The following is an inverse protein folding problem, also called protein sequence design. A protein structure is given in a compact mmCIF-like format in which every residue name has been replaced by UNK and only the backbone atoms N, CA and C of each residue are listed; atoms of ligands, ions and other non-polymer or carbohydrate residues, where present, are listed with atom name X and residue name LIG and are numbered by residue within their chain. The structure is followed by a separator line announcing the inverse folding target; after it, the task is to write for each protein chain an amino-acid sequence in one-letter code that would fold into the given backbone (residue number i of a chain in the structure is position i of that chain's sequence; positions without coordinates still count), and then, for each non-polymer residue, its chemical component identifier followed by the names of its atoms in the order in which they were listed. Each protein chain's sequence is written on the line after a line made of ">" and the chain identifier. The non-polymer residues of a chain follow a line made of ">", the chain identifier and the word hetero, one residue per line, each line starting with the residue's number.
data_IF_037648890500
#
_entry.id   IF_037648890500
#
_cell.length_a   1.000
_cell.length_b   1.000
_cell.length_c   1.000
_cell.angle_alpha   90.00
_cell.angle_beta   90.00
_cell.angle_gamma   90.00
#
_symmetry.space_group_name_H-M   'P 1'
#
loop_
_entity.id
_entity.type
_entity.pdbx_description
1 polymer ?
#
# COMPACT_ATOMS: atom_id res chain seq x y z
N UNK A 1 7.75 -2.65 14.19
CA UNK A 1 8.17 -3.74 14.02
C UNK A 1 8.77 -3.71 12.98
N UNK A 2 9.61 -4.70 12.85
CA UNK A 2 10.96 -4.42 11.93
C UNK A 2 10.58 -4.66 10.03
N UNK A 3 11.10 -3.84 9.63
CA UNK A 3 10.39 -4.12 8.07
C UNK A 3 10.83 -5.32 7.06
N UNK A 4 10.24 -6.52 7.69
CA UNK A 4 10.75 -7.79 7.22
C UNK A 4 9.97 -8.18 5.34
N UNK A 5 10.94 -7.22 4.53
CA UNK A 5 10.23 -8.00 3.28
C UNK A 5 9.72 -9.65 2.93
N UNK A 6 10.40 -10.29 3.82
CA UNK A 6 10.01 -11.51 3.20
C UNK A 6 8.68 -12.06 4.15
N UNK A 7 8.82 -11.88 5.29
CA UNK A 7 7.44 -11.81 5.99
C UNK A 7 6.20 -11.30 4.93
N UNK A 8 6.58 -10.00 4.85
CA UNK A 8 5.46 -9.19 3.97
C UNK A 8 5.32 -9.70 2.61
N UNK A 9 6.33 -10.30 2.41
CA UNK A 9 5.83 -10.94 0.59
C UNK A 9 5.49 -11.89 0.64
N UNK A 10 5.39 -12.54 1.93
CA UNK A 10 5.12 -14.29 2.38
C UNK A 10 3.29 -14.15 2.32
N UNK A 11 2.47 -12.73 2.68
CA UNK A 11 1.16 -12.77 3.10
C UNK A 11 0.67 -12.68 1.72
N UNK A 12 1.03 -12.62 0.40
CA UNK A 12 0.61 -12.72 -1.08
C UNK A 12 1.02 -13.83 -2.17
N UNK A 13 -0.38 -14.17 -2.89
CA UNK A 13 -0.41 -15.05 -3.95
C UNK A 13 0.42 -15.01 -4.70
N UNK A 14 0.91 -16.17 -5.16
CA UNK A 14 2.15 -15.35 -6.63
C UNK A 14 1.51 -14.55 -7.08
N UNK A 15 0.46 -14.95 -7.82
CA UNK A 15 -0.07 -13.49 -8.76
C UNK A 15 -0.85 -12.56 -7.89
N UNK A 16 -0.70 -12.47 -6.95
CA UNK A 16 -1.29 -11.21 -6.23
C UNK A 16 -0.54 -9.24 -7.48
N UNK A 17 -1.87 -8.79 -6.79
CA UNK A 17 -1.46 -7.23 -7.57
C UNK A 17 -1.35 -6.78 -6.39
N UNK A 18 -0.48 -5.00 -6.48
CA UNK A 18 -0.14 -4.30 -5.82
C UNK A 18 -0.74 -3.70 -6.72
N UNK A 19 -1.80 -2.56 -6.22
CA UNK A 19 -2.02 -1.08 -6.69
C UNK A 19 -1.66 0.29 -5.58
N UNK A 20 -0.87 0.69 -5.58
CA UNK A 20 -0.68 1.86 -4.29
C UNK A 20 0.01 3.35 -5.11
N UNK A 21 -1.07 4.18 -5.44
CA UNK A 21 -1.88 4.25 -5.98
C UNK A 21 -2.74 3.32 -6.87
N UNK A 22 -4.05 2.88 -7.25
CA UNK A 22 -4.85 2.48 -8.59
C UNK A 22 -3.99 3.42 -10.00
N UNK A 23 -3.87 3.27 -10.22
CA UNK A 23 -3.69 3.79 -12.00
C UNK A 23 -2.40 4.50 -11.88
N UNK A 24 -2.08 5.45 -12.99
CA UNK A 24 -0.78 5.93 -13.54
C UNK A 24 0.00 6.68 -12.32
N UNK A 25 0.97 6.59 -11.90
CA UNK A 25 1.68 7.46 -10.94
C UNK A 25 3.49 7.64 -11.14
N UNK A 26 3.87 8.02 -10.49
CA UNK A 26 5.29 7.56 -9.91
C UNK A 26 5.57 6.73 -9.51
N UNK A 27 4.70 5.62 -8.80
CA UNK A 27 5.54 4.55 -9.01
C UNK A 27 5.38 3.24 -9.58
N UNK A 28 4.00 3.50 -10.84
CA UNK A 28 3.35 2.50 -11.87
C UNK A 28 3.25 3.80 -13.17
N UNK A 29 3.98 4.18 -14.12
CA UNK A 29 3.57 4.77 -14.77
C UNK A 29 2.89 4.38 -15.51
N UNK A 30 1.90 3.34 -15.95
CA UNK A 30 1.31 2.61 -17.00
C UNK A 30 0.09 2.45 -16.33
N UNK A 31 0.00 2.51 -15.07
CA UNK A 31 -1.05 2.12 -14.09
C UNK A 31 -1.59 1.15 -13.95
N UNK A 32 -1.02 -0.16 -14.32
CA UNK A 32 -1.38 -2.07 -14.38
C UNK A 32 -1.09 -2.51 -13.11
N UNK A 33 -0.62 -1.69 -12.34
CA UNK A 33 -0.37 -2.90 -10.99
C UNK A 33 0.90 -3.64 -11.10
N UNK A 34 1.70 -3.49 -9.45
CA UNK A 34 2.78 -4.84 -9.59
C UNK A 34 2.15 -6.11 -9.43
N UNK A 35 2.04 -6.76 -10.50
CA UNK A 35 2.17 -8.60 -10.55
C UNK A 35 2.58 -9.28 -10.28
N UNK A 36 2.18 -10.65 -9.35
CA UNK A 36 3.46 -11.08 -8.73
C UNK A 36 4.36 -10.88 -7.65
N UNK A 37 4.75 -11.70 -7.03
CA UNK A 37 6.00 -11.76 -6.13
C UNK A 37 7.10 -10.96 -6.85
N UNK A 38 7.44 -10.97 -7.38
CA UNK A 38 8.92 -10.15 -8.15
C UNK A 38 8.17 -8.76 -8.32
N UNK A 39 7.17 -8.38 -8.75
CA UNK A 39 6.89 -7.40 -9.38
C UNK A 39 6.93 -6.50 -7.90
N UNK A 40 5.92 -7.19 -6.64
CA UNK A 40 5.55 -6.55 -5.49
C UNK A 40 7.00 -6.44 -4.86
N UNK A 41 7.69 -7.70 -4.82
CA UNK A 41 9.34 -7.54 -4.40
C UNK A 41 9.90 -5.79 -4.97
N UNK A 42 9.39 -5.38 -6.20
CA UNK A 42 10.36 -4.47 -6.37
C UNK A 42 9.75 -3.09 -5.87
N UNK A 43 8.25 -3.80 -5.78
CA UNK A 43 7.47 -2.38 -5.13
C UNK A 43 8.19 -1.90 -3.97
N UNK A 44 8.17 -3.16 -3.24
CA UNK A 44 8.76 -3.20 -1.57
C UNK A 44 10.12 -2.22 -1.88
N UNK A 45 10.90 -2.79 -2.47
CA UNK A 45 12.22 -1.62 -2.15
C UNK A 45 11.95 -0.68 -2.81
N UNK A 46 11.21 -0.17 -3.82
CA UNK A 46 10.90 1.44 -4.39
C UNK A 46 10.28 2.35 -3.26
N UNK A 47 9.49 1.61 -2.59
CA UNK A 47 8.14 2.67 -1.92
C UNK A 47 8.42 2.34 -0.62
N UNK A 48 8.46 1.12 -0.03
CA UNK A 48 8.33 0.77 1.60
C UNK A 48 10.08 0.29 2.34
N UNK A 49 10.48 -0.15 1.14
CA UNK A 49 12.41 0.03 2.29
C UNK A 49 12.46 1.74 2.53
N UNK A 50 12.53 2.39 1.90
CA UNK A 50 13.25 4.20 1.66
C UNK A 50 12.41 4.69 3.09
N UNK A 51 11.27 4.15 3.81
CA UNK A 51 10.50 5.17 4.82
C UNK A 51 10.72 4.70 6.22
N UNK A 52 11.20 5.85 6.90
CA UNK A 52 11.10 5.44 8.15
C UNK A 52 9.93 4.68 9.04
N UNK A 53 8.98 5.37 9.63
CA UNK A 53 8.13 4.56 9.62
C UNK A 53 7.03 4.49 8.47
N UNK A 54 5.65 3.61 8.94
CA UNK A 54 4.11 3.94 8.05
C UNK A 54 3.37 3.25 9.79
N UNK A 55 2.56 4.35 9.22
CA UNK A 55 1.29 4.27 10.42
C UNK A 55 0.03 4.00 9.80
N UNK A 56 -0.89 3.71 10.38
CA UNK A 56 -2.08 3.66 9.70
C UNK A 56 -2.87 3.90 10.48
N UNK A 57 -4.42 4.29 9.86
CA UNK A 57 -5.17 5.42 10.70
C UNK A 57 -6.33 5.60 10.35
N UNK A 58 -7.16 4.04 10.94
CA UNK A 58 -8.27 3.96 9.66
C UNK A 58 -9.58 4.14 10.72
N UNK A 59 -10.17 5.21 10.54
CA UNK A 59 -11.83 5.78 10.95
C UNK A 59 -12.56 4.59 10.85
N UNK A 60 -12.53 4.03 9.52
CA UNK A 60 -13.93 2.65 9.40
C UNK A 60 -13.44 1.77 8.32
N UNK A 61 -13.79 0.27 8.76
CA UNK A 61 -13.57 -0.95 8.13
C UNK A 61 -14.83 -1.37 7.52
N UNK A 62 -14.47 -2.44 6.61
CA UNK A 62 -16.11 -2.88 5.91
C UNK A 62 -15.57 -4.12 5.39
N UNK A 63 -16.07 -5.08 5.65
CA UNK A 63 -15.50 -6.55 6.03
C UNK A 63 -16.38 -7.64 4.86
N UNK A 64 -16.64 -7.76 3.93
CA UNK A 64 -17.54 -8.38 2.48
C UNK A 64 -17.27 -9.69 2.02
N UNK A 65 -17.72 -10.82 2.64
CA UNK A 65 -16.53 -12.03 2.14
C UNK A 65 -15.23 -11.95 2.33
N UNK A 66 -14.35 -12.28 1.05
CA UNK A 66 -12.82 -12.15 1.45
C UNK A 66 -12.08 -10.83 0.63
N UNK A 67 -13.07 -9.85 1.58
CA UNK A 67 -12.53 -8.35 0.94
C UNK A 67 -12.96 -7.70 2.19
N UNK A 68 -12.00 -6.74 2.33
CA UNK A 68 -11.94 -5.68 3.25
C UNK A 68 -11.66 -4.36 2.49
N UNK A 69 -12.21 -3.62 2.81
CA UNK A 69 -12.00 -1.90 2.51
C UNK A 69 -11.95 -1.28 3.76
N UNK A 70 -10.83 -0.17 3.81
CA UNK A 70 -10.66 0.21 5.21
C UNK A 70 -11.01 1.85 4.58
N UNK A 71 -11.28 3.04 5.56
CA UNK A 71 -11.09 4.39 5.14
C UNK A 71 -10.42 5.32 6.11
N UNK A 72 -9.29 5.55 5.59
CA UNK A 72 -8.72 6.65 6.96
C UNK A 72 -7.40 7.04 5.92
N UNK A 73 -6.15 7.08 6.85
CA UNK A 73 -5.12 7.23 6.56
C UNK A 73 -3.96 6.69 6.15
N UNK A 74 -2.53 6.74 5.81
CA UNK A 74 -1.28 6.44 6.27
C UNK A 74 -0.56 7.54 6.55
N UNK A 75 0.22 7.37 7.43
CA UNK A 75 1.41 8.17 7.85
C UNK A 75 2.34 7.81 7.66
N UNK A 76 3.37 8.37 6.54
CA UNK A 76 4.80 8.15 6.21
C UNK A 76 5.74 8.74 6.81
N UNK A 77 7.11 8.25 7.37
CA UNK A 77 8.05 9.16 7.76
C UNK A 77 8.67 8.97 6.67
N UNK A 78 9.69 9.49 6.24
CA UNK A 78 10.72 9.67 5.23
C UNK A 78 11.93 10.62 4.79
N UNK A 79 13.10 10.80 5.67
CA UNK A 79 13.83 11.65 4.72
C UNK A 79 13.64 13.09 6.01
N UNK A 80 12.87 12.85 6.91
CA UNK A 80 12.70 13.93 7.87
C UNK A 80 11.41 14.56 7.39
N UNK A 81 10.72 14.15 6.83
CA UNK A 81 9.68 14.14 6.57
C UNK A 81 8.28 13.32 6.45
N UNK A 82 7.00 14.10 7.29
CA UNK A 82 5.81 13.20 7.09
C UNK A 82 4.95 14.06 5.91
N UNK A 83 4.25 12.48 5.46
CA UNK A 83 3.32 12.69 4.62
C UNK A 83 1.91 12.20 5.48
N UNK A 84 0.70 12.28 4.95
CA UNK A 84 -0.52 12.13 4.91
C UNK A 84 -1.06 11.70 4.16
N UNK A 85 -1.30 10.08 3.97
CA UNK A 85 -1.67 9.38 2.51
C UNK A 85 -3.46 9.49 2.83
N UNK A 86 -4.41 10.28 2.83
CA UNK A 86 -5.59 10.11 2.51
C UNK A 86 -6.13 9.37 1.84
N UNK A 87 -7.02 8.43 1.89
CA UNK A 87 -7.56 6.85 1.17
C UNK A 87 -8.70 5.89 1.55
N UNK A 88 -8.98 5.88 0.54
CA UNK A 88 -9.87 4.07 0.69
C UNK A 88 -8.78 2.83 0.08
N UNK A 89 -8.23 1.56 1.23
CA UNK A 89 -7.53 1.06 1.28
C UNK A 89 -8.26 -0.68 1.33
N UNK A 90 -8.09 -1.30 -0.13
CA UNK A 90 -9.21 -2.35 -0.40
C UNK A 90 -7.66 -3.64 -0.47
N UNK A 91 -8.65 -4.89 0.32
CA UNK A 91 -7.62 -5.77 0.33
C UNK A 91 -8.87 -6.78 -0.17
N UNK A 92 -8.34 -8.51 -0.89
CA UNK A 92 -8.82 -9.05 -1.31
C UNK A 92 -8.15 -10.30 -0.94
N UNK A 93 -8.54 -11.54 -0.29
CA UNK A 93 -7.90 -12.55 0.14
C UNK A 93 -8.69 -13.61 -0.58
N UNK A 94 -7.71 -14.50 -0.73
CA UNK A 94 -8.08 -15.82 -1.48
C UNK A 94 -8.66 -17.16 -0.20
N UNK A 95 -8.92 -18.13 -0.34
CA UNK A 95 -9.53 -19.25 0.61
C UNK A 95 -8.31 -19.70 1.52
N UNK A 96 -6.97 -19.73 1.12
CA UNK A 96 -6.04 -20.22 1.67
C UNK A 96 -5.59 -19.14 2.64
N UNK A 97 -6.57 -17.58 3.14
CA UNK A 97 -6.25 -16.68 3.45
C UNK A 97 -4.93 -15.47 3.21
N UNK A 98 -4.25 -15.96 1.87
CA UNK A 98 -2.80 -14.91 1.30
C UNK A 98 -4.02 -14.02 0.20
N UNK A 99 -3.52 -12.88 0.81
CA UNK A 99 -3.70 -11.58 -0.68
C UNK A 99 -3.59 -11.68 -2.18
N UNK A 100 -4.23 -11.61 -2.62
CA UNK A 100 -4.87 -11.96 -4.06
C UNK A 100 -4.29 -10.47 -4.79
N UNK A 101 -4.87 -9.66 -4.14
CA UNK A 101 -4.94 -7.94 -4.21
C UNK A 101 -4.84 -7.09 -3.39
N UNK A 102 -4.00 -6.02 -3.41
CA UNK A 102 -4.02 -4.65 -2.31
C UNK A 102 -3.99 -3.64 -3.63
N UNK A 103 -5.12 -2.21 -2.84
CA UNK A 103 -5.87 -1.53 -3.99
C UNK A 103 -6.20 0.03 -3.25
N UNK A 104 -5.33 0.71 -3.32
CA UNK A 104 -5.44 1.95 -3.09
C UNK A 104 -5.75 2.97 -3.39
N UNK A 105 -6.45 3.72 -3.20
CA UNK A 105 -7.60 5.01 -3.78
C UNK A 105 -6.84 6.26 -3.28
N UNK A 106 -6.00 6.99 -3.42
CA UNK A 106 -5.69 8.06 -3.06
C UNK A 106 -4.96 9.06 -4.16
N UNK A 107 -4.56 9.96 -4.14
CA UNK A 107 -4.17 10.81 -5.28
C UNK A 107 -3.35 11.56 -4.92
N UNK A 108 -1.83 11.47 -5.66
CA UNK A 108 -0.45 11.89 -5.53
C UNK A 108 -0.08 13.94 -4.83
N UNK A 109 -1.48 14.35 -5.79
CA UNK A 109 -1.09 15.70 -5.26
C UNK A 109 -1.40 16.04 -3.85
N UNK A 110 -2.67 15.35 -3.64
CA UNK A 110 -3.11 15.61 -2.39
C UNK A 110 -2.19 15.27 -1.15
N UNK A 111 -1.59 14.02 -1.34
CA UNK A 111 -0.65 13.15 -0.21
C UNK A 111 0.12 13.60 -0.18
N UNK A 112 0.77 14.79 -1.16
CA UNK A 112 2.39 15.81 -1.59
C UNK A 112 1.86 16.98 -0.75
N UNK A 113 0.81 17.41 -1.18
CA UNK A 113 0.33 18.71 0.09
C UNK A 113 0.18 18.89 0.91
N UNK A 114 0.34 17.52 1.59
CA UNK A 114 0.30 17.24 3.33
C UNK A 114 2.04 17.41 3.83
N UNK A 115 2.58 17.23 3.17
CA UNK A 115 3.96 17.21 3.89
C UNK A 115 4.62 17.88 4.30
N UNK A 116 5.12 17.61 5.63
CA UNK A 116 5.56 18.41 6.55
C UNK A 116 6.83 18.08 6.92
N UNK A 117 7.64 18.93 7.99
CA UNK A 117 8.59 18.15 8.69
C UNK A 117 8.02 17.45 9.96
N UNK A 118 9.09 16.41 9.97
CA UNK A 118 8.59 15.85 11.51
C UNK A 118 9.36 16.09 12.47
#
# INVERSE_FOLDING_TARGET
>A
MAKDKQAWLAVFAEDAVVEDPIGPSAFDPEGKGHRGRDAISTFWDKVIAPTTSIEFFFRDTFQCGDEEANVGHILTTMGGYQITTEGVFTYKANAAGQLVALRAYWEMERAAATAKKA
#
